data_IF_849707300171
#
_entry.id   IF_849707300171
#
_cell.length_a   1.000
_cell.length_b   1.000
_cell.length_c   1.000
_cell.angle_alpha   90.00
_cell.angle_beta   90.00
_cell.angle_gamma   90.00
#
_symmetry.space_group_name_H-M   'P 1'
#
loop_
_entity.id
_entity.type
_entity.pdbx_description
1 polymer ?
#
# COMPACT_ATOMS: atom_id res chain seq x y z
N UNK A 1 -7.54 4.58 -14.41
CA UNK A 1 -8.16 3.52 -14.42
C UNK A 1 -7.14 2.71 -15.74
N UNK A 2 -7.46 4.03 -16.85
CA UNK A 2 -6.70 3.81 -18.09
C UNK A 2 -5.79 2.55 -18.28
N UNK A 3 -4.54 3.71 -17.53
CA UNK A 3 -3.19 3.13 -17.58
C UNK A 3 -3.26 1.40 -17.11
N UNK A 4 -3.89 1.15 -15.67
CA UNK A 4 -3.70 -0.45 -15.28
C UNK A 4 -5.30 -1.25 -16.03
N UNK A 5 -5.87 -0.55 -16.92
CA UNK A 5 -6.74 -1.72 -17.81
C UNK A 5 -8.38 -1.57 -16.59
N UNK A 6 -7.91 -1.19 -15.98
CA UNK A 6 -9.59 -0.81 -14.84
C UNK A 6 -10.59 -0.34 -15.49
N UNK A 7 -10.66 0.21 -16.64
CA UNK A 7 -11.69 0.68 -17.25
C UNK A 7 -12.56 -0.40 -18.12
N UNK A 8 -11.66 -1.10 -18.65
CA UNK A 8 -12.08 -2.20 -19.95
C UNK A 8 -12.64 -3.18 -18.87
N UNK A 9 -12.57 -3.48 -17.56
CA UNK A 9 -12.98 -4.64 -16.88
C UNK A 9 -14.86 -3.66 -15.75
N UNK A 10 -14.58 -2.83 -15.74
CA UNK A 10 -15.74 -2.12 -15.38
C UNK A 10 -16.93 -1.80 -16.15
N UNK A 11 -18.27 -1.54 -15.35
CA UNK A 11 -19.51 -1.75 -16.27
C UNK A 11 -19.45 -0.37 -17.25
N UNK A 12 -19.63 -1.23 -18.66
CA UNK A 12 -19.91 -0.42 -19.90
C UNK A 12 -18.24 -0.79 -20.39
N UNK A 13 -17.01 -1.23 -19.55
CA UNK A 13 -16.16 -1.42 -20.50
C UNK A 13 -15.90 -2.67 -21.68
N UNK A 14 -15.11 -2.42 -22.68
CA UNK A 14 -14.99 -3.53 -23.75
C UNK A 14 -14.49 -4.83 -23.26
N UNK A 15 -14.55 -5.30 -22.51
CA UNK A 15 -14.13 -6.75 -21.64
C UNK A 15 -15.81 -7.82 -21.45
N UNK A 16 -16.49 -6.75 -21.37
CA UNK A 16 -18.03 -7.12 -20.73
C UNK A 16 -18.11 -7.43 -20.03
N UNK A 17 -17.13 -7.17 -18.52
CA UNK A 17 -17.35 -7.67 -17.44
C UNK A 17 -17.51 -6.31 -16.71
N UNK A 18 -18.74 -6.42 -15.10
CA UNK A 18 -19.19 -5.31 -15.03
C UNK A 18 -18.41 -5.55 -13.30
N UNK A 19 -16.91 -5.50 -13.03
CA UNK A 19 -16.36 -5.34 -11.94
C UNK A 19 -15.93 -4.05 -10.92
N UNK A 20 -16.82 -3.74 -10.06
CA UNK A 20 -16.57 -2.73 -9.28
C UNK A 20 -16.46 -3.02 -7.62
N UNK A 21 -16.23 -3.93 -7.00
CA UNK A 21 -15.39 -4.12 -6.08
C UNK A 21 -16.56 -4.66 -5.00
N UNK A 22 -17.58 -4.84 -5.33
CA UNK A 22 -19.17 -5.26 -4.42
C UNK A 22 -18.54 -6.71 -3.70
N UNK A 23 -17.69 -7.34 -5.04
CA UNK A 23 -18.07 -8.93 -4.37
C UNK A 23 -16.56 -9.56 -3.74
N UNK A 24 -15.73 -8.31 -3.55
CA UNK A 24 -14.38 -8.60 -3.11
C UNK A 24 -14.00 -8.74 -1.76
N UNK A 25 -13.04 -9.62 -1.51
CA UNK A 25 -12.38 -9.58 0.05
C UNK A 25 -12.35 -7.93 0.45
N UNK A 26 -12.15 -7.73 1.40
CA UNK A 26 -11.76 -6.81 2.02
C UNK A 26 -10.42 -6.73 1.94
N UNK A 27 -9.93 -5.27 1.66
CA UNK A 27 -8.47 -5.47 1.54
C UNK A 27 -7.78 -4.30 2.50
N UNK A 28 -6.47 -5.20 3.12
CA UNK A 28 -5.56 -4.10 4.17
C UNK A 28 -5.34 -3.35 3.14
N UNK A 29 -5.13 -2.11 4.23
CA UNK A 29 -4.15 -1.25 3.90
C UNK A 29 -2.96 -0.92 5.01
N UNK A 30 -2.12 -1.30 5.29
CA UNK A 30 -0.86 -0.60 6.22
C UNK A 30 0.02 0.72 5.80
N UNK A 31 -0.26 1.77 6.38
CA UNK A 31 0.59 2.63 5.73
C UNK A 31 1.06 4.05 7.30
N UNK A 32 1.27 5.39 6.72
CA UNK A 32 2.02 5.89 7.73
C UNK A 32 0.77 6.76 8.46
N UNK A 33 0.04 5.94 9.19
CA UNK A 33 -0.86 6.82 10.27
C UNK A 33 -2.63 6.10 9.63
N UNK A 34 -3.43 6.58 10.71
CA UNK A 34 -4.49 6.43 10.27
C UNK A 34 -5.22 7.15 8.75
N UNK A 35 -6.18 6.14 8.14
CA UNK A 35 -7.30 6.84 7.25
C UNK A 35 -8.26 7.85 7.41
N UNK A 36 -8.25 8.63 6.75
CA UNK A 36 -9.59 9.61 7.10
C UNK A 36 -10.57 8.96 7.08
N UNK A 37 -11.39 8.32 7.60
CA UNK A 37 -12.76 7.29 7.20
C UNK A 37 -13.78 7.81 7.34
N UNK A 38 -13.90 9.58 7.84
CA UNK A 38 -14.82 10.44 7.35
C UNK A 38 -14.84 10.91 6.41
N UNK A 39 -14.06 10.71 5.39
CA UNK A 39 -13.90 11.21 3.73
C UNK A 39 -15.10 10.85 3.14
N UNK A 40 -15.52 12.00 2.67
CA UNK A 40 -16.66 11.59 1.38
C UNK A 40 -16.79 10.49 0.63
N UNK A 41 -15.53 10.18 -0.21
CA UNK A 41 -15.15 9.36 -0.93
C UNK A 41 -15.13 7.80 -0.14
N UNK A 42 -14.72 7.54 0.83
CA UNK A 42 -14.34 6.37 1.67
C UNK A 42 -15.03 5.84 2.66
N UNK A 43 -15.87 7.01 2.74
CA UNK A 43 -17.40 6.95 4.30
C UNK A 43 -17.98 5.64 4.33
N UNK A 44 -17.92 4.91 5.46
CA UNK A 44 -18.91 3.17 5.40
C UNK A 44 -17.74 2.53 4.75
N UNK A 45 -17.19 2.59 4.04
CA UNK A 45 -16.17 1.45 3.20
C UNK A 45 -14.66 0.74 3.77
N UNK A 46 -14.35 2.16 4.23
CA UNK A 46 -12.58 1.91 5.29
C UNK A 46 -12.98 1.99 6.99
N UNK A 47 -12.41 0.73 7.55
CA UNK A 47 -12.61 1.19 8.83
C UNK A 47 -11.40 0.83 9.16
N UNK A 48 -10.35 1.78 10.16
CA UNK A 48 -9.37 2.02 11.01
C UNK A 48 -9.12 0.67 12.05
N UNK A 49 -8.58 -0.21 12.05
CA UNK A 49 -8.54 -1.26 12.97
C UNK A 49 -7.38 -1.36 13.87
N UNK A 50 -6.85 -0.43 14.38
CA UNK A 50 -5.64 0.13 15.15
C UNK A 50 -5.92 1.18 15.95
N UNK A 51 -5.07 1.73 17.02
CA UNK A 51 -5.31 3.29 17.48
C UNK A 51 -4.59 4.17 16.66
N UNK A 52 -4.03 4.41 15.74
CA UNK A 52 -3.49 4.96 14.72
C UNK A 52 -3.46 6.58 14.90
N UNK A 53 -2.56 7.27 15.43
CA UNK A 53 -2.13 8.46 16.30
C UNK A 53 -2.79 9.48 15.78
N UNK A 54 -2.73 9.78 14.11
CA UNK A 54 -3.38 10.98 13.69
C UNK A 54 -3.51 10.22 12.52
N UNK A 55 -4.86 10.90 11.48
CA UNK A 55 -4.92 10.66 10.03
C UNK A 55 -3.54 11.41 9.08
N UNK A 56 -3.00 10.74 7.97
CA UNK A 56 -2.41 10.56 7.15
C UNK A 56 -2.87 10.98 5.64
N UNK A 57 -2.85 12.04 5.04
CA UNK A 57 -2.79 11.91 3.75
C UNK A 57 -2.54 11.42 2.95
N UNK A 58 -1.26 10.68 3.19
CA UNK A 58 -0.86 9.72 2.20
C UNK A 58 -1.46 8.53 2.32
N UNK A 59 -2.28 7.99 3.45
CA UNK A 59 -2.94 6.58 3.54
C UNK A 59 -4.13 7.26 3.09
N UNK A 60 -4.82 7.99 3.25
CA UNK A 60 -5.93 8.79 3.16
C UNK A 60 -6.11 8.52 1.50
N UNK A 61 -5.19 8.91 0.49
CA UNK A 61 -5.15 9.09 -1.03
C UNK A 61 -4.78 7.84 -1.36
N UNK A 62 -3.88 6.93 -0.72
CA UNK A 62 -3.91 5.54 -1.14
C UNK A 62 -5.22 5.02 -0.94
N UNK A 63 -6.01 4.94 -0.07
CA UNK A 63 -7.23 4.24 -0.23
C UNK A 63 -8.19 4.46 -0.73
N UNK A 64 -8.17 5.85 -1.52
CA UNK A 64 -9.34 6.70 -2.22
C UNK A 64 -8.46 6.21 -3.59
N UNK A 65 -6.92 5.85 -4.23
CA UNK A 65 -6.82 4.72 -4.96
C UNK A 65 -7.69 4.26 -5.35
N UNK A 66 -7.44 3.32 -4.37
CA UNK A 66 -8.14 1.73 -3.90
C UNK A 66 -9.26 1.94 -4.06
N UNK A 67 -10.63 2.34 -2.97
CA UNK A 67 -11.99 2.52 -3.16
C UNK A 67 -12.62 3.62 -3.36
N UNK A 68 -12.20 4.67 -3.70
CA UNK A 68 -13.11 5.87 -3.73
C UNK A 68 -14.04 5.62 -4.13
N UNK A 69 -15.49 6.30 -4.24
CA UNK A 69 -17.08 6.03 -4.73
C UNK A 69 -17.50 6.52 -5.79
N UNK A 70 -16.38 7.59 -5.69
CA UNK A 70 -16.39 8.11 -7.15
C UNK A 70 -17.77 9.69 -7.10
N UNK A 71 -18.01 10.01 -5.95
CA UNK A 71 -18.58 11.42 -5.64
C UNK A 71 -17.96 12.21 -6.18
N UNK A 72 -16.84 12.09 -6.60
CA UNK A 72 -15.99 13.12 -7.89
C UNK A 72 -15.40 11.74 -8.89
N UNK A 73 -16.58 11.83 -9.64
CA UNK A 73 -16.50 11.04 -10.76
C UNK A 73 -14.79 10.68 -11.40
N UNK A 74 -13.76 12.03 -11.77
CA UNK A 74 -12.76 11.80 -12.11
C UNK A 74 -11.87 11.42 -10.97
N UNK A 75 -12.48 11.15 -9.40
CA UNK A 75 -11.39 10.44 -8.61
C UNK A 75 -11.57 9.70 -8.52
N UNK A 76 -12.71 8.79 -8.86
CA UNK A 76 -13.41 7.35 -8.51
C UNK A 76 -12.20 6.15 -8.57
N UNK A 77 -12.36 5.59 -7.10
CA UNK A 77 -10.87 4.27 -7.13
C UNK A 77 -11.24 3.45 -8.21
N UNK A 78 -10.26 2.44 -7.80
CA UNK A 78 -10.27 0.94 -8.69
C UNK A 78 -11.34 0.77 -8.44
N UNK A 79 -11.44 -0.26 -7.31
CA UNK A 79 -12.60 -0.95 -6.89
C UNK A 79 -13.78 0.08 -6.37
N UNK A 80 -14.56 0.96 -6.77
CA UNK A 80 -15.46 2.14 -5.85
C UNK A 80 -16.45 1.43 -4.96
N UNK A 81 -16.67 0.30 -4.80
CA UNK A 81 -17.99 -0.33 -3.99
C UNK A 81 -16.57 -1.45 -3.27
N UNK A 82 -15.73 -2.21 -3.26
CA UNK A 82 -14.23 -2.19 -2.29
C UNK A 82 -14.58 -1.76 -0.97
N UNK A 83 -14.53 -2.65 0.09
CA UNK A 83 -14.01 -2.17 1.43
C UNK A 83 -12.42 -2.38 2.11
N UNK A 84 -11.77 -1.64 3.02
CA UNK A 84 -10.65 -1.40 3.37
C UNK A 84 -10.81 -1.64 4.90
N UNK A 85 -9.81 -2.40 5.27
CA UNK A 85 -9.16 -2.46 6.93
C UNK A 85 -8.09 -1.98 6.73
N UNK A 86 -8.04 -0.85 7.51
CA UNK A 86 -6.97 0.20 7.55
C UNK A 86 -5.64 0.19 8.83
N UNK A 87 -4.78 0.24 8.90
CA UNK A 87 -3.83 0.13 9.87
C UNK A 87 -2.17 0.85 10.16
N UNK A 88 -1.95 1.80 10.76
CA UNK A 88 -0.65 2.28 10.40
C UNK A 88 0.30 1.33 10.56
N UNK A 89 1.68 1.29 10.43
CA UNK A 89 2.77 0.45 9.80
C UNK A 89 3.36 0.03 10.83
N UNK A 90 3.43 0.46 12.68
CA UNK A 90 4.14 0.51 13.73
C UNK A 90 3.83 -1.48 14.24
N UNK A 91 2.72 -2.23 13.82
CA UNK A 91 2.92 -3.62 14.20
C UNK A 91 2.60 -4.21 13.15
N UNK A 92 2.80 -4.31 11.92
CA UNK A 92 2.68 -4.33 10.58
C UNK A 92 2.52 -5.97 10.61
N UNK A 93 3.73 -6.47 10.73
CA UNK A 93 3.96 -8.05 11.06
C UNK A 93 3.24 -8.96 11.84
N UNK A 94 2.71 -8.35 12.92
CA UNK A 94 2.10 -9.10 13.84
C UNK A 94 0.22 -8.60 13.33
N UNK A 95 -0.02 -7.68 13.04
CA UNK A 95 -1.07 -7.41 12.37
C UNK A 95 -1.43 -8.05 11.20
N UNK A 96 -0.60 -8.26 10.12
CA UNK A 96 -0.77 -9.07 9.07
C UNK A 96 -1.08 -10.39 9.20
N UNK A 97 -0.43 -11.15 10.34
CA UNK A 97 -0.45 -12.19 10.61
C UNK A 97 -2.22 -12.46 11.04
N UNK A 98 -3.10 -11.90 11.74
CA UNK A 98 -4.15 -11.69 12.48
C UNK A 98 -5.46 -10.91 11.75
N UNK A 99 -4.84 -10.63 10.53
CA UNK A 99 -5.76 -9.35 9.97
C UNK A 99 -6.91 -10.20 9.53
N UNK A 100 -6.60 -11.93 8.85
CA UNK A 100 -7.33 -12.84 7.63
C UNK A 100 -7.61 -11.99 6.44
N UNK A 101 -6.77 -10.92 5.76
CA UNK A 101 -7.29 -10.70 4.30
C UNK A 101 -6.37 -11.03 3.31
N UNK A 102 -6.81 -11.37 2.03
CA UNK A 102 -6.40 -11.78 0.98
C UNK A 102 -5.62 -11.17 0.19
N UNK A 103 -5.73 -9.46 0.35
CA UNK A 103 -5.15 -8.34 -0.32
C UNK A 103 -4.54 -7.82 0.31
N UNK A 104 -3.47 -7.03 0.09
CA UNK A 104 -2.70 -5.98 1.20
C UNK A 104 -1.90 -5.00 0.48
N UNK A 105 -2.27 -3.68 0.25
CA UNK A 105 -1.38 -2.64 0.02
C UNK A 105 -0.26 -1.89 1.39
N UNK A 106 1.09 -1.91 0.93
CA UNK A 106 2.46 -1.33 1.76
C UNK A 106 3.04 -0.37 0.78
N UNK A 107 2.49 1.04 1.13
CA UNK A 107 2.96 1.66 0.39
C UNK A 107 4.04 2.70 1.28
N UNK A 108 5.06 1.83 1.96
CA UNK A 108 6.10 2.26 2.43
C UNK A 108 7.36 1.47 2.49
N UNK A 109 9.03 1.85 3.14
CA UNK A 109 9.90 1.05 3.27
C UNK A 109 10.98 1.66 4.03
N UNK A 110 11.75 1.29 4.29
CA UNK A 110 13.10 1.83 4.52
C UNK A 110 13.42 2.56 3.37
N UNK A 111 14.20 4.33 3.66
CA UNK A 111 15.40 4.91 3.00
C UNK A 111 16.54 4.03 2.54
N UNK A 112 17.19 3.67 1.86
CA UNK A 112 18.64 3.21 1.49
C UNK A 112 19.26 4.15 0.51
N UNK A 113 20.51 3.76 0.69
CA UNK A 113 21.51 4.36 -0.25
C UNK A 113 21.35 6.35 -0.74
N UNK A 114 21.30 6.61 -1.81
CA UNK A 114 20.92 8.06 -1.90
C UNK A 114 19.59 8.47 -1.80
N UNK A 115 19.44 9.62 -0.96
CA UNK A 115 18.32 10.03 -0.62
C UNK A 115 18.40 11.71 -0.69
N UNK A 116 17.64 12.34 -1.18
CA UNK A 116 17.25 13.75 -1.52
C UNK A 116 19.09 14.53 -1.73
N UNK A 117 20.07 13.97 -2.07
CA UNK A 117 21.78 14.41 -1.86
C UNK A 117 21.47 14.09 -1.12
N UNK A 118 21.51 13.20 -0.09
CA UNK A 118 22.06 12.65 1.76
C UNK A 118 22.28 11.19 1.16
N UNK A 119 23.82 10.66 1.96
CA UNK A 119 23.73 9.52 2.00
C UNK A 119 23.22 8.72 3.44
N UNK A 120 22.14 7.82 3.09
CA UNK A 120 21.20 7.28 4.04
C UNK A 120 21.98 5.54 4.64
N UNK A 121 23.14 5.06 3.75
CA UNK A 121 23.48 3.84 3.56
C UNK A 121 24.42 4.09 5.15
N UNK A 122 25.46 3.07 5.47
CA UNK A 122 26.83 3.11 6.48
C UNK A 122 27.84 3.10 5.73
N UNK A 123 27.85 4.69 5.72
CA UNK A 123 29.14 5.35 5.07
C UNK A 123 30.89 4.38 5.26
N UNK A 124 30.85 3.88 6.21
CA UNK A 124 31.97 3.58 6.64
C UNK A 124 32.15 2.01 6.14
N UNK A 125 30.76 1.41 5.34
CA UNK A 125 31.08 0.01 4.28
C UNK A 125 30.96 0.45 2.96
N UNK A 126 30.22 1.81 2.55
CA UNK A 126 30.20 1.96 0.90
C UNK A 126 29.77 3.16 1.21
N UNK A 127 30.05 4.23 0.12
CA UNK A 127 28.84 5.15 -0.70
C UNK A 127 28.58 5.14 -1.64
N UNK A 128 28.72 4.15 -2.10
CA UNK A 128 28.71 4.15 -4.00
C UNK A 128 27.20 3.40 -3.92
N UNK A 129 27.00 1.91 -3.02
CA UNK A 129 26.03 1.44 -3.31
C UNK A 129 25.82 0.95 -1.85
N UNK A 130 24.29 1.17 -1.42
CA UNK A 130 23.82 0.32 0.10
C UNK A 130 24.25 -0.82 0.15
N UNK A 131 24.99 -1.70 1.10
CA UNK A 131 24.94 -2.91 1.07
C UNK A 131 24.03 -4.02 1.74
N UNK A 132 22.95 -2.80 2.00
CA UNK A 132 21.41 -3.80 2.14
C UNK A 132 20.91 -3.79 1.23
N UNK A 133 21.43 -3.28 0.04
CA UNK A 133 20.32 -3.69 -1.68
C UNK A 133 20.46 -4.98 -1.71
N UNK A 134 19.52 -6.38 -1.98
CA UNK A 134 19.44 -7.39 -2.20
C UNK A 134 19.70 -8.20 -1.14
N UNK A 135 20.23 -7.95 0.11
CA UNK A 135 19.89 -8.11 1.74
C UNK A 135 19.12 -9.13 1.83
N UNK A 136 18.94 -10.53 2.35
CA UNK A 136 18.23 -10.51 2.97
C UNK A 136 18.21 -10.55 4.34
N UNK A 137 17.26 -10.66 5.14
CA UNK A 137 17.72 -9.78 6.83
C UNK A 137 16.67 -9.93 7.59
N UNK A 138 16.22 -10.14 9.02
CA UNK A 138 14.89 -10.17 9.37
C UNK A 138 13.87 -9.73 8.93
N UNK A 139 13.91 -8.46 8.56
CA UNK A 139 12.40 -8.27 7.95
C UNK A 139 11.84 -8.99 6.28
N UNK A 140 12.70 -9.51 5.95
CA UNK A 140 12.49 -9.83 4.81
C UNK A 140 12.49 -11.42 5.10
N UNK A 141 12.99 -12.19 5.82
CA UNK A 141 12.16 -13.21 7.00
C UNK A 141 10.78 -13.32 7.62
N UNK A 142 10.77 -12.27 8.20
CA UNK A 142 9.22 -12.14 8.94
C UNK A 142 8.25 -11.79 7.36
N UNK A 143 8.72 -11.31 6.50
CA UNK A 143 7.43 -11.47 5.93
C UNK A 143 7.60 -12.53 4.91
N UNK A 144 8.43 -13.36 4.45
CA UNK A 144 8.69 -14.53 4.10
C UNK A 144 7.61 -15.56 4.93
N UNK A 145 7.74 -15.78 6.49
CA UNK A 145 6.52 -16.41 7.48
C UNK A 145 5.60 -15.75 6.95
N UNK A 146 5.30 -14.76 7.40
CA UNK A 146 3.59 -14.39 6.93
C UNK A 146 3.30 -14.32 5.89
N UNK A 147 3.76 -14.55 4.37
CA UNK A 147 2.99 -15.64 3.31
C UNK A 147 2.90 -16.86 3.50
N UNK A 148 4.32 -17.31 4.20
CA UNK A 148 4.08 -18.87 4.24
C UNK A 148 2.97 -19.47 5.29
N UNK A 149 2.58 -18.22 6.32
CA UNK A 149 1.51 -19.14 7.16
C UNK A 149 0.05 -18.47 6.45
N UNK A 150 0.28 -17.60 6.17
CA UNK A 150 -1.21 -17.13 5.09
C UNK A 150 -1.01 -17.00 3.53
N UNK A 151 -0.52 -18.07 3.31
CA UNK A 151 -0.38 -18.93 1.90
C UNK A 151 -1.43 -17.93 0.91
N UNK A 152 -2.87 -17.39 1.52
CA UNK A 152 -3.76 -17.08 0.21
C UNK A 152 -3.52 -15.50 0.41
N UNK A 153 -2.54 -14.85 1.20
CA UNK A 153 -2.50 -13.82 1.15
C UNK A 153 -1.51 -12.99 0.28
N UNK A 154 -1.98 -12.08 -0.54
CA UNK A 154 -1.03 -11.76 -1.90
C UNK A 154 -0.83 -10.70 -1.19
N UNK A 155 0.40 -10.25 -0.53
CA UNK A 155 1.01 -8.80 -0.11
C UNK A 155 1.90 -7.78 -1.36
N UNK A 156 0.81 -6.66 -1.63
CA UNK A 156 1.31 -5.69 -2.95
C UNK A 156 2.34 -4.41 -2.10
N UNK A 157 3.61 -4.61 -2.21
CA UNK A 157 4.45 -3.60 -2.03
C UNK A 157 4.80 -2.70 -2.97
N UNK A 158 4.42 -1.72 -2.00
CA UNK A 158 6.28 -0.46 -3.22
C UNK A 158 7.34 -0.48 -3.27
N UNK A 159 7.24 -0.35 -4.54
CA UNK A 159 9.39 -0.63 -5.39
C UNK A 159 10.01 0.23 -4.58
N UNK A 160 9.25 1.45 -3.81
CA UNK A 160 9.96 3.08 -3.97
C UNK A 160 10.12 4.03 -4.83
N UNK A 161 10.53 5.43 -4.32
CA UNK A 161 10.48 6.62 -5.56
C UNK A 161 11.68 6.99 -5.85
N UNK A 162 13.14 6.30 -5.36
CA UNK A 162 14.41 7.29 -5.49
C UNK A 162 14.89 6.82 -6.14
N UNK A 163 14.65 6.51 -7.62
CA UNK A 163 15.35 5.47 -8.45
C UNK A 163 16.12 6.73 -9.39
N UNK A 164 15.78 7.85 -9.13
CA UNK A 164 16.99 8.93 -9.74
C UNK A 164 17.22 9.83 -8.73
N UNK A 165 17.40 9.42 -7.39
CA UNK A 165 18.45 9.93 -6.37
C UNK A 165 19.96 9.21 -6.75
N UNK A 166 20.50 10.41 -6.96
CA UNK A 166 22.15 10.62 -6.99
C UNK A 166 23.23 10.97 -6.00
N UNK A 167 24.13 10.62 -5.82
CA UNK A 167 25.00 11.40 -4.75
C UNK A 167 25.46 12.65 -5.95
N UNK A 168 26.36 13.39 -4.73
CA UNK A 168 26.75 15.15 -5.94
C UNK A 168 27.97 14.29 -6.95
N UNK A 169 27.14 15.09 -8.14
CA UNK A 169 28.52 14.87 -9.34
C UNK A 169 29.84 15.48 -8.73
#
# INVERSE_FOLDING_TARGET
AETMGTDLVRSGGRLGFDLDGTNAPTIGIWDGGAVRTSHVELSGRVTQKDNARSNSNHATHVAGTMVASGFDQPSMGMAPNGTVDAYDWYSDETEMLNANVMLSNHSYGYIRGWYWGGWRGDASVSQVEDYQFGRYNEYSRSWDQIANVNYRHLIVRAAGNDRSDSGPS
#
